data_IF_859137991251
#
_entry.id   IF_859137991251
#
_cell.length_a   1.000
_cell.length_b   1.000
_cell.length_c   1.000
_cell.angle_alpha   90.00
_cell.angle_beta   90.00
_cell.angle_gamma   90.00
#
_symmetry.space_group_name_H-M   'P 1'
#
loop_
_entity.id
_entity.type
_entity.pdbx_description
1 polymer ?
#
# COMPACT_ATOMS: atom_id res chain seq x y z
N UNK A 1 13.37 0.35 -15.98
CA UNK A 1 12.74 1.20 -14.72
C UNK A 1 11.81 2.12 -14.45
N UNK A 2 11.44 2.15 -13.31
CA UNK A 2 10.63 3.36 -13.39
C UNK A 2 11.58 4.14 -12.14
N UNK A 3 11.39 5.58 -12.62
CA UNK A 3 12.57 6.73 -12.22
C UNK A 3 13.97 6.03 -12.05
N UNK A 4 14.50 5.36 -13.02
CA UNK A 4 15.79 5.09 -13.03
C UNK A 4 17.11 6.36 -13.25
N UNK A 5 16.69 7.68 -13.32
CA UNK A 5 17.10 8.83 -13.40
C UNK A 5 17.14 9.09 -11.89
N UNK A 6 16.31 9.04 -11.39
CA UNK A 6 16.25 9.61 -9.64
C UNK A 6 16.44 8.83 -8.64
N UNK A 7 16.31 7.71 -8.60
CA UNK A 7 15.93 6.59 -7.94
C UNK A 7 17.74 5.37 -7.98
N UNK A 8 18.66 5.47 -6.99
CA UNK A 8 19.34 4.57 -7.80
C UNK A 8 19.86 3.20 -7.23
N UNK A 9 18.67 2.68 -8.16
CA UNK A 9 18.54 1.12 -8.23
C UNK A 9 19.19 0.24 -8.28
N UNK A 10 20.41 0.68 -9.52
CA UNK A 10 21.13 -0.16 -9.33
C UNK A 10 22.62 -0.16 -8.71
N UNK A 11 22.77 0.80 -7.70
CA UNK A 11 23.53 0.94 -6.96
C UNK A 11 22.64 -0.01 -5.67
N UNK A 12 21.64 0.03 -5.39
CA UNK A 12 20.79 -0.74 -4.29
C UNK A 12 21.25 -2.34 -4.80
N UNK A 13 20.37 -2.71 -5.93
CA UNK A 13 20.97 -4.05 -6.63
C UNK A 13 22.37 -4.36 -6.86
N UNK A 14 23.45 -3.56 -6.60
CA UNK A 14 24.58 -4.11 -6.49
C UNK A 14 25.27 -4.72 -5.65
N UNK A 15 24.76 -4.34 -4.66
CA UNK A 15 24.74 -4.57 -3.17
C UNK A 15 24.10 -5.72 -2.94
N UNK A 16 23.31 -6.46 -3.56
CA UNK A 16 22.39 -7.96 -3.56
C UNK A 16 23.03 -9.41 -4.37
N UNK A 17 23.14 -10.14 -3.84
CA UNK A 17 23.29 -11.58 -4.31
C UNK A 17 22.32 -12.27 -4.10
N UNK A 18 22.23 -13.05 -4.95
CA UNK A 18 21.25 -14.26 -4.95
C UNK A 18 21.87 -15.50 -4.14
N UNK A 19 21.13 -16.27 -2.94
CA UNK A 19 21.71 -17.15 -2.27
C UNK A 19 20.49 -18.09 -2.09
N UNK A 20 21.08 -19.59 -1.87
CA UNK A 20 20.33 -20.16 -1.25
C UNK A 20 19.63 -19.64 0.08
N UNK A 21 18.58 -19.67 0.63
CA UNK A 21 18.01 -19.01 2.05
C UNK A 21 17.07 -20.43 2.47
N UNK A 22 16.83 -20.29 3.98
CA UNK A 22 15.62 -21.05 3.91
C UNK A 22 14.60 -20.59 4.24
N UNK A 23 13.43 -21.10 3.94
CA UNK A 23 12.08 -20.68 4.06
C UNK A 23 11.82 -20.43 5.33
N UNK A 24 11.56 -19.74 6.44
CA UNK A 24 11.44 -20.29 7.42
C UNK A 24 9.90 -20.81 8.00
N UNK A 25 8.81 -21.32 6.66
CA UNK A 25 7.77 -21.89 7.23
C UNK A 25 7.83 -23.18 6.63
N UNK A 26 8.20 -23.45 5.61
CA UNK A 26 8.79 -24.78 5.13
C UNK A 26 9.79 -25.02 5.70
N UNK A 27 10.62 -24.82 6.05
CA UNK A 27 11.96 -25.22 6.44
C UNK A 27 12.91 -25.25 5.10
N UNK A 28 12.58 -25.24 3.81
CA UNK A 28 13.20 -25.97 2.46
C UNK A 28 14.12 -24.86 1.80
N UNK A 29 15.04 -25.35 1.12
CA UNK A 29 16.32 -24.17 0.44
C UNK A 29 15.02 -23.43 -0.42
N UNK A 30 15.32 -21.95 -0.07
CA UNK A 30 14.96 -20.91 -1.15
C UNK A 30 15.35 -20.46 -2.11
N UNK A 31 16.25 -20.41 -3.28
CA UNK A 31 16.64 -18.87 -3.49
C UNK A 31 16.25 -17.76 -2.93
N UNK A 32 16.61 -16.68 -2.61
CA UNK A 32 16.36 -15.20 -2.02
C UNK A 32 17.44 -14.88 -2.17
N UNK A 33 17.43 -12.99 -2.26
CA UNK A 33 18.15 -12.14 -2.18
C UNK A 33 19.03 -11.77 -0.79
N UNK A 34 20.09 -11.69 -0.63
CA UNK A 34 20.69 -11.33 0.38
C UNK A 34 22.16 -10.41 0.17
N UNK A 35 22.73 -9.47 1.08
CA UNK A 35 23.38 -8.42 0.96
C UNK A 35 24.66 -9.55 0.49
N UNK A 36 25.51 -8.83 -0.59
CA UNK A 36 26.94 -9.10 -0.62
C UNK A 36 27.95 -9.81 0.88
N UNK A 37 27.91 -8.24 1.20
CA UNK A 37 29.06 -8.00 2.59
C UNK A 37 28.49 -8.42 3.60
N UNK A 38 27.69 -9.57 3.56
CA UNK A 38 27.38 -10.27 5.03
C UNK A 38 28.45 -11.02 5.71
N UNK A 39 28.38 -10.59 7.11
CA UNK A 39 27.87 -9.16 8.02
C UNK A 39 28.75 -8.36 7.88
N UNK A 40 29.88 -7.89 7.38
CA UNK A 40 30.42 -6.55 7.14
C UNK A 40 29.70 -5.45 6.27
N UNK A 41 28.93 -4.71 7.47
CA UNK A 41 27.68 -3.86 7.22
C UNK A 41 28.24 -2.18 7.08
N UNK A 42 29.34 -1.85 7.06
CA UNK A 42 29.23 -0.42 6.84
C UNK A 42 29.29 -0.05 5.66
N UNK A 43 29.63 -0.10 4.45
CA UNK A 43 29.33 0.39 2.94
C UNK A 43 28.07 0.32 2.61
N UNK A 44 27.23 -0.78 2.87
CA UNK A 44 26.41 -1.25 2.83
C UNK A 44 25.29 -0.96 3.08
N UNK A 45 25.25 -0.16 4.34
CA UNK A 45 24.46 0.69 5.19
C UNK A 45 24.63 1.51 4.40
N UNK A 46 25.49 2.77 3.89
CA UNK A 46 25.78 3.75 3.65
C UNK A 46 24.56 4.22 2.22
N UNK A 47 25.08 2.82 1.74
CA UNK A 47 24.22 2.72 0.09
C UNK A 47 22.79 2.67 0.31
N UNK A 48 22.53 1.71 1.04
CA UNK A 48 20.94 2.12 1.99
C UNK A 48 20.03 2.97 2.42
N UNK A 49 20.94 3.86 3.31
CA UNK A 49 21.04 5.21 3.48
C UNK A 49 20.88 6.02 2.28
N UNK A 50 21.58 6.10 1.22
CA UNK A 50 21.45 6.89 0.28
C UNK A 50 20.67 6.61 -1.09
N UNK A 51 20.00 5.16 -1.04
CA UNK A 51 18.68 4.65 -2.06
C UNK A 51 18.02 5.27 -1.29
N UNK A 52 17.33 4.90 0.30
CA UNK A 52 16.17 5.21 0.91
C UNK A 52 16.02 7.05 1.02
N UNK A 53 16.74 7.49 0.94
CA UNK A 53 17.07 9.41 0.92
C UNK A 53 16.80 9.78 -0.58
N UNK A 54 17.20 9.31 -2.00
CA UNK A 54 16.83 9.38 -2.79
C UNK A 54 15.28 8.99 -2.99
N UNK A 55 15.01 7.94 -2.84
CA UNK A 55 13.60 7.77 -2.64
C UNK A 55 12.25 8.47 -2.51
N UNK A 56 12.59 8.52 -0.60
CA UNK A 56 12.11 9.54 -0.12
C UNK A 56 12.26 10.93 -0.36
N UNK A 57 13.18 11.63 -1.05
CA UNK A 57 13.36 12.81 -1.67
C UNK A 57 12.50 13.01 -2.59
N UNK A 58 12.35 11.55 -4.04
CA UNK A 58 11.37 12.14 -5.30
C UNK A 58 10.26 11.75 -4.27
N UNK A 59 9.95 11.09 -3.65
CA UNK A 59 8.63 11.12 -3.45
C UNK A 59 7.90 12.23 -2.59
N UNK A 60 8.79 13.15 -2.02
CA UNK A 60 8.07 14.27 -1.67
C UNK A 60 7.58 15.48 -2.48
N UNK A 61 9.32 15.66 -4.12
CA UNK A 61 8.94 16.24 -4.88
C UNK A 61 8.05 16.03 -5.77
N UNK A 62 7.68 14.93 -5.67
CA UNK A 62 6.49 14.56 -6.56
C UNK A 62 4.98 14.92 -5.91
N UNK A 63 5.03 14.61 -4.38
CA UNK A 63 3.54 14.75 -3.83
C UNK A 63 3.87 16.52 -3.73
N UNK A 64 4.68 17.03 -3.70
CA UNK A 64 4.77 18.68 -3.98
C UNK A 64 4.29 19.34 -4.74
N UNK A 65 5.00 18.90 -6.61
CA UNK A 65 4.52 19.05 -7.02
C UNK A 65 2.80 18.58 -8.04
N UNK A 66 2.67 17.34 -7.46
CA UNK A 66 0.84 16.99 -7.51
C UNK A 66 0.19 18.27 -7.08
N UNK A 67 0.62 18.62 -5.60
CA UNK A 67 -0.20 19.45 -4.58
C UNK A 67 -0.99 20.75 -5.39
N UNK A 68 0.42 21.27 -6.31
CA UNK A 68 -0.08 22.21 -6.88
C UNK A 68 -0.79 22.38 -7.91
N UNK A 69 -1.63 21.35 -8.22
CA UNK A 69 -2.65 20.75 -9.22
C UNK A 69 -3.84 21.23 -8.86
N UNK A 70 -4.01 21.17 -7.50
CA UNK A 70 -5.15 21.60 -6.40
C UNK A 70 -5.46 22.73 -5.60
N UNK A 71 -6.92 23.14 -5.61
CA UNK A 71 -6.81 24.94 -4.82
C UNK A 71 -5.95 24.82 -3.41
N UNK A 72 -5.49 26.07 -2.84
CA UNK A 72 -4.67 26.07 -2.00
C UNK A 72 -5.72 25.54 -0.35
N UNK A 73 -5.33 25.45 0.66
CA UNK A 73 -5.87 25.19 1.61
C UNK A 73 -6.58 26.23 2.16
N UNK A 74 -7.96 25.98 2.65
CA UNK A 74 -9.46 26.59 2.82
C UNK A 74 -9.78 26.83 1.77
N UNK A 75 -9.70 26.75 0.43
CA UNK A 75 -10.61 27.28 -0.86
C UNK A 75 -10.91 26.03 -1.46
N UNK A 76 -10.78 24.79 -0.60
CA UNK A 76 -11.13 23.70 -1.25
C UNK A 76 -13.01 23.69 -1.40
N UNK A 77 -13.24 23.42 -2.47
CA UNK A 77 -14.96 23.38 -2.12
C UNK A 77 -15.49 22.57 -1.10
N UNK A 78 -15.11 21.49 -1.41
CA UNK A 78 -15.66 20.35 0.37
C UNK A 78 -15.13 20.94 1.60
N UNK A 79 -14.16 21.61 1.94
CA UNK A 79 -13.57 21.84 3.07
C UNK A 79 -14.59 22.99 4.17
N UNK A 80 -15.33 23.88 3.79
CA UNK A 80 -16.08 24.18 4.86
C UNK A 80 -17.88 24.08 4.11
N UNK A 81 -17.81 22.61 3.26
CA UNK A 81 -19.64 22.24 3.06
C UNK A 81 -19.84 21.37 4.23
N UNK A 82 -21.52 21.43 4.97
CA UNK A 82 -21.96 20.95 5.18
C UNK A 82 -23.02 19.39 5.06
N UNK A 83 -22.59 19.48 3.84
CA UNK A 83 -23.73 18.60 3.21
C UNK A 83 -23.29 18.55 1.48
N UNK A 84 -23.66 17.55 0.49
CA UNK A 84 -22.69 17.61 -0.58
C UNK A 84 -22.52 16.04 -0.99
N UNK A 85 -22.15 16.06 -2.41
CA UNK A 85 -21.25 15.03 -3.11
C UNK A 85 -20.07 14.68 -3.17
N UNK A 86 -18.96 14.55 -2.61
CA UNK A 86 -17.58 13.73 -2.80
C UNK A 86 -17.04 13.55 -4.04
N UNK A 87 -17.80 12.67 -4.57
CA UNK A 87 -17.41 12.02 -5.86
C UNK A 87 -18.39 11.66 -6.75
N UNK A 88 -18.32 11.21 -7.56
CA UNK A 88 -19.47 11.34 -9.34
C UNK A 88 -19.84 10.08 -8.82
N UNK A 89 -21.75 10.00 -9.21
CA UNK A 89 -21.88 9.08 -9.18
C UNK A 89 -21.42 7.94 -10.63
N UNK A 90 -20.89 8.31 -11.29
CA UNK A 90 -19.98 7.53 -12.43
C UNK A 90 -18.83 6.53 -11.75
N UNK A 91 -18.42 7.30 -10.71
CA UNK A 91 -16.97 6.45 -9.81
C UNK A 91 -17.68 5.20 -8.89
N UNK A 92 -19.36 5.46 -8.31
CA UNK A 92 -19.87 5.01 -7.80
C UNK A 92 -19.96 3.74 -8.54
N UNK A 93 -20.68 4.17 -9.39
CA UNK A 93 -21.30 3.18 -10.31
C UNK A 93 -20.47 2.03 -11.28
N UNK A 94 -18.55 2.63 -11.12
CA UNK A 94 -17.33 1.79 -11.59
C UNK A 94 -16.67 1.32 -10.09
N UNK A 95 -17.27 1.70 -9.19
CA UNK A 95 -16.66 1.00 -8.00
C UNK A 95 -17.92 -0.08 -7.84
N UNK A 96 -18.76 0.16 -8.10
CA UNK A 96 -20.38 -1.04 -7.88
C UNK A 96 -19.80 -2.53 -9.06
N UNK A 97 -20.04 -1.82 -10.53
CA UNK A 97 -19.26 -2.97 -11.56
C UNK A 97 -17.82 -3.52 -11.38
N UNK A 98 -17.14 -3.40 -10.48
CA UNK A 98 -15.46 -3.38 -9.90
C UNK A 98 -16.02 -4.75 -8.86
N UNK A 99 -16.94 -4.28 -8.02
CA UNK A 99 -17.21 -5.18 -6.81
C UNK A 99 -18.21 -6.96 -7.16
N UNK A 100 -19.15 -6.41 -7.86
CA UNK A 100 -19.88 -7.43 -8.70
C UNK A 100 -19.35 -8.51 -9.79
N UNK A 101 -17.90 -8.31 -10.13
CA UNK A 101 -17.51 -8.45 -10.71
C UNK A 101 -16.58 -9.41 -10.68
N UNK A 102 -16.27 -8.80 -8.80
CA UNK A 102 -15.42 -10.03 -7.94
C UNK A 102 -16.30 -10.63 -7.12
N UNK A 103 -17.55 -10.96 -6.71
CA UNK A 103 -18.31 -11.44 -5.80
C UNK A 103 -18.16 -10.45 -4.78
N UNK A 104 -17.29 -9.08 -4.11
CA UNK A 104 -17.46 -8.81 -2.92
C UNK A 104 -18.71 -8.29 -2.45
N UNK A 105 -19.02 -8.65 -1.07
CA UNK A 105 -20.35 -8.52 -0.25
C UNK A 105 -20.75 -7.32 -0.47
N UNK A 106 -20.16 -5.94 -0.44
CA UNK A 106 -20.29 -4.95 -0.30
C UNK A 106 -19.15 -3.52 -1.10
N UNK A 107 -19.43 -2.79 -1.86
CA UNK A 107 -18.81 -2.08 -2.36
C UNK A 107 -17.76 -0.77 -1.34
N UNK A 108 -16.76 -0.79 -1.91
CA UNK A 108 -15.98 0.11 -0.86
C UNK A 108 -16.43 1.86 -1.12
N UNK A 109 -17.39 1.99 -1.76
CA UNK A 109 -17.51 3.60 -2.24
C UNK A 109 -19.08 3.21 -1.92
N UNK A 110 -20.18 4.00 -1.56
CA UNK A 110 -21.63 3.50 -1.57
C UNK A 110 -22.01 5.18 -1.48
N UNK A 111 -23.43 5.17 -1.48
CA UNK A 111 -24.63 6.36 -1.64
C UNK A 111 -24.36 6.72 -0.18
N UNK A 112 -23.61 6.63 0.91
CA UNK A 112 -23.56 6.79 2.23
C UNK A 112 -22.29 7.06 2.31
N UNK A 113 -20.98 6.75 2.24
CA UNK A 113 -20.22 7.46 2.26
C UNK A 113 -19.56 8.71 0.67
N UNK A 114 -20.48 8.27 0.11
CA UNK A 114 -20.04 10.11 -0.97
C UNK A 114 -20.74 11.18 -0.59
N UNK A 115 -21.69 11.12 0.68
CA UNK A 115 -22.35 12.53 1.32
C UNK A 115 -21.46 13.12 2.42
N UNK A 116 -20.46 14.40 2.74
CA UNK A 116 -19.89 14.66 3.25
C UNK A 116 -20.98 14.67 4.36
N UNK A 117 -21.96 14.77 4.74
CA UNK A 117 -23.03 14.83 6.18
C UNK A 117 -22.74 13.59 6.92
N UNK A 118 -22.36 12.21 5.80
CA UNK A 118 -22.53 10.85 7.03
C UNK A 118 -21.35 11.05 7.32
N UNK A 119 -19.91 11.70 6.59
CA UNK A 119 -18.65 11.78 7.51
C UNK A 119 -18.90 12.22 8.72
N UNK A 120 -19.20 13.50 8.56
CA UNK A 120 -19.47 14.15 10.07
C UNK A 120 -20.55 13.42 10.95
N UNK A 121 -21.30 13.28 10.46
CA UNK A 121 -22.27 12.34 11.14
C UNK A 121 -21.48 11.01 11.75
N UNK A 122 -20.97 10.41 11.14
CA UNK A 122 -20.09 9.41 12.12
C UNK A 122 -19.37 10.34 13.06
N UNK A 123 -18.34 10.67 12.56
CA UNK A 123 -17.25 11.50 13.55
C UNK A 123 -18.09 12.00 14.96
N UNK A 124 -19.00 12.40 15.09
CA UNK A 124 -20.11 12.64 16.17
C UNK A 124 -20.30 11.62 17.10
N UNK A 125 -20.71 10.18 16.47
CA UNK A 125 -21.09 9.10 16.59
C UNK A 125 -20.29 8.03 17.65
N UNK A 126 -19.53 8.32 18.88
CA UNK A 126 -19.04 7.45 19.36
C UNK A 126 -19.35 7.20 20.80
N UNK A 127 -19.75 5.67 20.80
CA UNK A 127 -20.26 5.06 22.38
C UNK A 127 -19.46 5.24 23.87
N UNK A 128 -18.63 6.18 23.54
CA UNK A 128 -18.17 6.70 25.34
C UNK A 128 -19.50 7.90 25.58
N UNK A 129 -19.56 7.36 27.09
CA UNK A 129 -20.70 7.98 27.97
C UNK A 129 -20.54 9.64 27.51
N UNK A 130 -21.80 10.08 27.37
CA UNK A 130 -22.47 11.66 26.91
C UNK A 130 -21.53 12.17 27.79
N UNK A 131 -20.32 12.86 27.66
CA UNK A 131 -19.56 13.69 28.69
C UNK A 131 -20.52 15.16 27.75
N UNK A 132 -21.14 15.80 28.37
CA UNK A 132 -21.72 17.03 28.23
C UNK A 132 -20.75 17.82 27.63
N UNK A 133 -19.62 17.60 27.48
CA UNK A 133 -18.71 18.49 26.82
C UNK A 133 -17.98 17.94 25.69
N UNK A 134 -18.68 17.04 25.02
CA UNK A 134 -17.88 16.29 23.73
C UNK A 134 -18.51 17.20 22.79
N UNK A 135 -17.58 18.10 22.51
CA UNK A 135 -17.93 18.31 21.13
C UNK A 135 -16.52 18.14 19.88
N UNK A 136 -16.01 17.24 20.58
CA UNK A 136 -14.51 16.50 19.86
C UNK A 136 -15.39 15.28 19.17
N UNK A 137 -14.81 15.27 17.35
CA UNK A 137 -15.08 14.75 16.62
C UNK A 137 -14.10 13.63 16.34
N UNK A 138 -14.56 12.29 16.50
CA UNK A 138 -13.25 11.12 16.15
C UNK A 138 -13.88 9.79 15.56
N UNK A 139 -13.09 9.25 14.70
CA UNK A 139 -13.33 8.01 14.04
C UNK A 139 -12.29 6.81 15.23
N UNK A 140 -12.64 5.89 14.49
CA UNK A 140 -12.10 4.45 15.38
C UNK A 140 -11.40 3.63 14.98
N UNK A 141 -10.95 2.31 15.07
CA UNK A 141 -11.32 1.00 14.19
C UNK A 141 -12.91 0.91 14.22
N UNK A 142 -13.88 1.05 14.60
CA UNK A 142 -15.43 1.01 14.15
C UNK A 142 -15.65 1.67 13.03
N UNK A 143 -14.74 2.45 12.19
CA UNK A 143 -15.23 3.10 11.18
C UNK A 143 -14.24 2.56 10.42
N UNK A 144 -14.18 1.46 9.70
CA UNK A 144 -12.75 0.50 8.44
C UNK A 144 -13.29 0.68 7.48
N UNK A 145 -14.93 0.93 7.62
CA UNK A 145 -15.63 1.64 6.04
C UNK A 145 -15.03 2.63 5.50
N UNK A 146 -14.97 3.62 6.11
CA UNK A 146 -14.66 5.24 6.02
C UNK A 146 -12.72 5.04 5.46
N UNK A 147 -11.99 3.90 6.37
CA UNK A 147 -10.73 3.69 5.81
C UNK A 147 -10.99 3.27 4.91
N UNK A 148 -11.34 2.50 4.51
CA UNK A 148 -11.27 1.53 3.23
C UNK A 148 -11.82 2.60 1.93
N UNK A 149 -12.64 3.29 2.20
CA UNK A 149 -13.48 4.24 1.25
C UNK A 149 -11.90 5.65 0.91
N UNK A 150 -11.37 5.52 2.19
CA UNK A 150 -10.02 6.44 1.91
C UNK A 150 -8.65 5.76 0.55
N UNK A 151 -8.37 4.35 0.81
CA UNK A 151 -7.98 3.88 -0.03
C UNK A 151 -8.20 3.56 -1.11
N UNK A 152 -9.42 3.71 -1.73
CA UNK A 152 -9.94 3.43 -3.05
C UNK A 152 -9.80 4.64 -3.82
N UNK A 153 -10.48 5.91 -2.89
CA UNK A 153 -10.81 7.09 -3.34
C UNK A 153 -8.88 7.73 -3.71
N UNK A 154 -7.60 7.43 -2.60
CA UNK A 154 -6.73 7.56 -3.59
C UNK A 154 -6.38 6.54 -4.89
N UNK A 155 -6.67 5.41 -4.69
CA UNK A 155 -6.72 4.63 -5.88
C UNK A 155 -7.29 5.01 -7.49
N UNK A 156 -8.37 5.92 -7.19
CA UNK A 156 -8.77 6.30 -8.24
C UNK A 156 -8.47 7.91 -8.67
N UNK A 157 -7.45 8.67 -7.66
CA UNK A 157 -7.03 10.15 -8.04
C UNK A 157 -8.28 10.68 -7.78
N UNK A 158 -9.16 10.66 -6.56
CA UNK A 158 -10.14 11.52 -6.02
C UNK A 158 -9.55 12.46 -5.14
N UNK A 159 -8.20 12.53 -4.83
CA UNK A 159 -7.55 13.82 -4.29
C UNK A 159 -8.23 14.78 -3.72
N UNK A 160 -8.84 15.83 -4.78
CA UNK A 160 -9.76 16.76 -4.07
C UNK A 160 -10.93 17.01 -3.15
N UNK A 161 -11.58 15.66 -2.99
CA UNK A 161 -12.30 14.92 -2.04
C UNK A 161 -11.03 14.87 -1.28
N UNK A 162 -10.34 14.26 -1.03
CA UNK A 162 -9.44 13.63 -0.09
C UNK A 162 -8.75 14.91 0.79
N UNK A 163 -8.58 15.42 -0.20
CA UNK A 163 -7.93 16.89 0.43
C UNK A 163 -9.13 17.70 0.98
N UNK A 164 -10.13 17.98 0.65
CA UNK A 164 -11.13 18.99 1.55
C UNK A 164 -11.61 17.79 2.41
N UNK A 165 -11.52 16.71 2.55
CA UNK A 165 -12.18 16.03 4.13
C UNK A 165 -10.79 16.12 5.07
N UNK A 166 -9.55 16.07 4.20
CA UNK A 166 -8.37 16.24 5.37
C UNK A 166 -8.52 17.65 6.12
N UNK A 167 -8.96 18.53 5.29
CA UNK A 167 -9.11 19.99 5.61
C UNK A 167 -10.38 20.41 6.81
N UNK A 168 -11.28 19.62 6.71
CA UNK A 168 -12.77 19.72 7.25
C UNK A 168 -12.48 19.96 8.48
N UNK A 169 -13.32 20.55 9.41
CA UNK A 169 -13.12 21.06 10.71
C UNK A 169 -13.80 19.80 11.46
N UNK A 170 -14.90 19.11 11.37
CA UNK A 170 -15.60 17.98 11.66
C UNK A 170 -15.20 16.63 11.30
N UNK A 171 -14.31 16.52 10.73
CA UNK A 171 -13.44 15.33 9.90
C UNK A 171 -12.27 15.26 10.18
N UNK A 172 -12.32 14.16 11.21
CA UNK A 172 -11.05 14.02 11.77
C UNK A 172 -9.72 12.85 10.80
N UNK A 173 -9.97 12.67 9.80
CA UNK A 173 -9.43 11.81 8.91
C UNK A 173 -8.14 11.07 8.86
N UNK A 174 -6.80 12.20 9.83
CA UNK A 174 -5.91 11.71 10.37
C UNK A 174 -5.93 10.48 11.26
N UNK A 175 -7.21 9.88 12.17
CA UNK A 175 -7.30 8.82 13.09
C UNK A 175 -7.74 7.59 12.40
N UNK A 176 -8.10 7.75 10.61
CA UNK A 176 -8.01 6.73 9.81
C UNK A 176 -6.47 6.23 9.80
N UNK A 177 -5.50 6.75 9.69
CA UNK A 177 -4.71 6.52 8.77
C UNK A 177 -4.08 5.03 9.45
N UNK A 178 -3.50 5.08 10.88
CA UNK A 178 -3.50 3.73 11.55
C UNK A 178 -4.57 3.77 12.34
N UNK A 179 -5.14 2.05 11.89
CA UNK A 179 -6.49 2.03 12.21
C UNK A 179 -5.71 0.12 13.11
N UNK A 180 -5.93 0.12 14.14
CA UNK A 180 -5.30 -1.39 14.41
C UNK A 180 -6.18 -2.43 15.81
N UNK A 181 -6.01 -3.61 15.49
CA UNK A 181 -6.44 -4.34 16.70
C UNK A 181 -5.89 -5.77 16.78
N UNK A 182 -4.72 -5.44 16.71
CA UNK A 182 -3.38 -6.36 16.53
C UNK A 182 -2.49 -6.35 15.36
N UNK A 183 -3.30 -5.43 14.43
CA UNK A 183 -2.69 -5.84 12.95
C UNK A 183 -3.31 -4.22 12.46
N UNK A 184 -2.49 -3.91 11.85
CA UNK A 184 -2.72 -2.90 11.01
C UNK A 184 -3.77 -2.48 10.02
N UNK A 185 -5.04 -1.85 9.66
CA UNK A 185 -5.95 -1.66 8.64
C UNK A 185 -6.58 -0.40 8.22
N UNK A 186 -5.69 0.97 8.52
CA UNK A 186 -5.95 1.78 8.31
C UNK A 186 -5.44 2.03 7.19
N UNK A 187 -5.66 3.63 6.37
CA UNK A 187 -5.35 3.91 5.08
C UNK A 187 -4.23 3.91 4.50
N UNK A 188 -3.05 3.63 5.69
CA UNK A 188 -1.61 3.13 5.45
C UNK A 188 -1.54 2.12 5.19
N UNK A 189 -2.49 1.39 4.99
CA UNK A 189 -2.12 0.12 4.24
C UNK A 189 -2.00 -0.21 2.56
N UNK A 190 -2.59 1.10 2.39
CA UNK A 190 -2.45 1.32 0.24
C UNK A 190 -1.13 1.74 0.37
N UNK A 191 -0.58 1.98 1.35
CA UNK A 191 0.97 2.53 1.04
C UNK A 191 1.86 1.06 1.16
N UNK A 192 1.78 0.73 2.16
CA UNK A 192 2.69 -0.69 2.43
C UNK A 192 2.76 -1.75 1.08
N UNK A 193 1.40 -1.95 0.14
CA UNK A 193 1.34 -2.53 -0.70
C UNK A 193 2.17 -2.31 -1.91
N UNK A 194 1.67 -0.97 -2.42
CA UNK A 194 2.42 0.08 -2.81
C UNK A 194 3.84 0.18 -3.01
N UNK A 195 4.16 0.05 -2.03
CA UNK A 195 5.81 0.14 -1.61
C UNK A 195 6.57 -0.79 -2.16
N UNK A 196 5.79 -1.89 -0.82
CA UNK A 196 5.92 -3.64 -1.64
C UNK A 196 6.50 -3.97 -3.09
N UNK A 197 5.60 -3.75 -3.57
CA UNK A 197 5.37 -4.19 -4.90
C UNK A 197 6.40 -3.30 -5.81
N UNK A 198 6.06 -2.02 -5.78
CA UNK A 198 7.43 -0.64 -6.58
C UNK A 198 8.98 -0.72 -5.92
N UNK A 199 9.26 -1.11 -4.94
CA UNK A 199 10.57 -1.47 -4.09
C UNK A 199 11.01 -2.60 -5.13
N UNK A 200 10.11 -3.89 -4.59
CA UNK A 200 10.47 -5.15 -5.43
C UNK A 200 10.58 -5.54 -6.52
N UNK A 201 10.30 -5.06 -7.38
CA UNK A 201 10.08 -5.39 -8.63
C UNK A 201 11.25 -4.53 -9.61
N UNK A 202 11.61 -2.86 -8.87
CA UNK A 202 12.29 -2.29 -9.70
C UNK A 202 13.97 -3.23 -9.58
N UNK A 203 13.98 -3.23 -8.14
CA UNK A 203 14.98 -4.23 -7.23
C UNK A 203 15.06 -5.69 -8.61
N UNK A 204 14.14 -6.44 -8.66
CA UNK A 204 14.19 -7.76 -9.13
C UNK A 204 14.67 -7.34 -10.50
N UNK A 205 14.20 -6.24 -11.14
CA UNK A 205 14.44 -5.44 -12.80
C UNK A 205 16.11 -5.75 -13.07
N UNK A 206 16.67 -5.11 -12.19
CA UNK A 206 17.82 -4.73 -12.45
C UNK A 206 19.30 -6.36 -12.26
N UNK A 207 18.34 -7.54 -12.24
CA UNK A 207 18.90 -9.24 -12.50
C UNK A 207 18.19 -9.33 -13.94
N UNK A 208 18.34 -8.98 -15.05
CA UNK A 208 17.94 -9.72 -16.06
C UNK A 208 17.98 -11.15 -16.42
N UNK A 209 19.20 -11.59 -16.10
CA UNK A 209 19.15 -12.94 -15.57
C UNK A 209 18.20 -13.95 -15.27
N UNK A 210 17.18 -13.53 -14.23
CA UNK A 210 16.82 -13.70 -13.70
C UNK A 210 15.11 -13.62 -14.07
N UNK A 211 14.89 -12.26 -14.93
CA UNK A 211 14.03 -12.13 -16.05
C UNK A 211 13.51 -13.05 -17.11
N UNK A 212 14.57 -12.53 -17.63
CA UNK A 212 14.60 -13.56 -19.44
C UNK A 212 14.34 -15.02 -18.83
N UNK A 213 14.48 -15.74 -18.29
CA UNK A 213 14.41 -17.13 -18.13
C UNK A 213 12.86 -17.54 -16.85
N UNK A 214 12.33 -16.09 -16.58
CA UNK A 214 11.42 -16.35 -15.67
C UNK A 214 11.54 -16.85 -14.38
N UNK A 215 12.87 -17.34 -13.95
CA UNK A 215 13.72 -18.23 -12.25
C UNK A 215 13.53 -17.18 -11.35
N UNK A 216 12.89 -15.29 -11.62
CA UNK A 216 12.89 -15.22 -10.42
C UNK A 216 11.59 -15.61 -9.95
N UNK A 217 10.44 -16.68 -10.34
CA UNK A 217 9.33 -17.06 -10.03
C UNK A 217 9.46 -17.88 -8.80
N UNK A 218 10.89 -18.67 -8.79
CA UNK A 218 11.29 -19.61 -7.69
C UNK A 218 12.14 -18.63 -6.75
N UNK A 219 12.02 -17.18 -6.54
CA UNK A 219 12.53 -16.76 -5.26
C UNK A 219 11.84 -16.61 -4.59
N UNK A 220 11.87 -16.32 -3.24
CA UNK A 220 11.33 -16.67 -2.34
C UNK A 220 10.81 -15.51 -1.79
N UNK A 221 11.41 -14.06 -1.86
CA UNK A 221 10.45 -12.61 -1.78
C UNK A 221 9.77 -12.79 -2.76
N UNK A 222 9.75 -13.20 -4.20
CA UNK A 222 8.84 -13.03 -5.27
C UNK A 222 7.76 -14.09 -4.70
N UNK A 223 7.69 -15.10 -4.68
CA UNK A 223 6.55 -15.71 -4.30
C UNK A 223 5.82 -15.40 -3.13
N UNK A 224 6.23 -14.05 -2.21
CA UNK A 224 5.86 -13.72 -1.09
C UNK A 224 5.28 -12.25 -1.57
N UNK A 225 5.67 -11.68 -2.61
CA UNK A 225 5.03 -10.59 -3.54
C UNK A 225 4.05 -10.91 -4.07
N UNK A 226 4.12 -11.90 -4.49
CA UNK A 226 2.65 -12.65 -5.20
C UNK A 226 1.75 -13.02 -5.09
N UNK A 227 1.91 -13.95 -3.21
CA UNK A 227 0.73 -13.71 -2.18
C UNK A 227 0.25 -12.46 -1.89
N UNK A 228 1.08 -11.78 -1.83
CA UNK A 228 0.52 -10.09 -1.44
C UNK A 228 -0.44 -9.54 -2.40
N UNK A 229 -0.06 -9.71 -3.36
CA UNK A 229 -0.78 -8.62 -4.72
C UNK A 229 -1.95 -8.97 -5.09
N UNK A 230 -2.53 -10.61 -4.56
CA UNK A 230 -3.93 -11.11 -4.49
C UNK A 230 -4.39 -11.50 -3.12
N UNK A 231 -4.12 -11.16 -2.19
CA UNK A 231 -4.19 -11.81 -0.64
C UNK A 231 -4.07 -10.64 0.31
N UNK A 232 -5.16 -10.40 1.10
CA UNK A 232 -4.89 -9.77 1.80
C UNK A 232 -5.94 -10.45 3.46
N UNK A 233 -5.50 -10.50 4.67
CA UNK A 233 -6.57 -10.61 6.06
C UNK A 233 -7.04 -9.88 6.57
N UNK A 234 -7.37 -8.26 5.87
CA UNK A 234 -7.78 -7.89 6.32
C UNK A 234 -9.01 -6.75 5.51
N UNK A 235 -9.42 -7.36 4.59
CA UNK A 235 -10.26 -6.57 3.95
C UNK A 235 -9.42 -6.22 2.24
N UNK A 236 -10.41 -6.15 1.52
CA UNK A 236 -9.61 -6.39 0.00
C UNK A 236 -9.49 -4.78 -0.64
N UNK A 237 -9.59 -3.84 0.01
CA UNK A 237 -9.29 -2.31 -0.81
C UNK A 237 -7.74 -2.31 -0.76
N UNK A 238 -7.28 -2.27 0.25
CA UNK A 238 -5.30 -2.38 -0.23
C UNK A 238 -4.87 -3.13 -1.31
N UNK A 239 -5.46 -4.28 -1.86
CA UNK A 239 -4.99 -4.96 -2.95
C UNK A 239 -5.98 -4.41 -4.51
N UNK A 240 -6.80 -3.87 -4.17
CA UNK A 240 -7.70 -3.20 -5.41
C UNK A 240 -6.66 -2.45 -6.48
N UNK A 241 -5.50 -1.69 -5.73
CA UNK A 241 -5.07 -0.82 -6.89
C UNK A 241 -4.02 -1.92 -7.58
N UNK A 242 -3.81 -3.08 -7.47
CA UNK A 242 -3.34 -4.32 -7.95
C UNK A 242 -4.14 -5.26 -9.14
N UNK A 243 -4.81 -4.98 -8.84
CA UNK A 243 -6.54 -6.20 -9.59
C UNK A 243 -6.24 -5.60 -11.21
N UNK A 244 -6.41 -4.57 -12.08
CA UNK A 244 -6.30 -4.20 -13.06
C UNK A 244 -5.26 -4.46 -13.67
N UNK A 245 -3.64 -4.16 -13.28
CA UNK A 245 -2.52 -5.20 -13.82
C UNK A 245 -2.64 -6.90 -13.68
N UNK A 246 -3.28 -7.46 -12.75
CA UNK A 246 -2.88 -8.95 -12.83
C UNK A 246 -4.00 -9.17 -13.71
N UNK A 247 -5.16 -8.28 -13.47
CA UNK A 247 -6.69 -9.11 -14.78
C UNK A 247 -5.41 -8.90 -16.28
N UNK A 248 -4.70 -7.76 -16.75
CA UNK A 248 -4.19 -7.86 -18.20
C UNK A 248 -3.67 -9.01 -18.11
N UNK A 249 -2.57 -9.03 -17.05
CA UNK A 249 -1.79 -10.29 -16.85
C UNK A 249 -2.34 -11.69 -17.56
N UNK A 250 -3.77 -11.70 -17.18
CA UNK A 250 -4.45 -12.97 -17.36
C UNK A 250 -5.70 -12.93 -18.52
N UNK A 251 -5.61 -11.92 -19.17
CA UNK A 251 -6.10 -11.90 -20.39
C UNK A 251 -5.68 -12.66 -21.13
N UNK A 252 -6.54 -13.71 -21.87
CA UNK A 252 -6.26 -14.40 -22.61
C UNK A 252 -5.19 -16.06 -22.70
N UNK A 253 -5.47 -16.37 -20.94
CA UNK A 253 -5.09 -17.24 -20.81
C UNK A 253 -5.81 -19.06 -20.51
N UNK A 254 -6.70 -18.87 -21.16
CA UNK A 254 -7.69 -20.15 -20.74
C UNK A 254 -8.30 -20.84 -19.73
N UNK A 255 -7.09 -20.46 -18.68
CA UNK A 255 -7.69 -20.62 -17.44
C UNK A 255 -8.67 -19.49 -17.29
N UNK A 256 -9.98 -19.87 -17.28
CA UNK A 256 -11.22 -18.82 -17.02
C UNK A 256 -10.96 -18.54 -15.51
N UNK A 257 -10.72 -17.52 -14.98
CA UNK A 257 -10.33 -17.08 -13.37
C UNK A 257 -11.91 -16.95 -13.19
N UNK A 258 -12.43 -17.78 -12.73
CA UNK A 258 -13.74 -18.14 -12.58
C UNK A 258 -13.69 -17.64 -11.38
N UNK A 259 -14.11 -16.05 -11.12
CA UNK A 259 -15.00 -15.76 -10.00
C UNK A 259 -15.84 -16.76 -9.63
N UNK A 260 -15.54 -17.24 -8.17
CA UNK A 260 -17.39 -17.94 -7.87
C UNK A 260 -17.48 -17.10 -7.12
N UNK A 261 -18.59 -16.63 -7.81
CA UNK A 261 -20.11 -15.71 -6.52
C UNK A 261 -19.67 -15.93 -5.09
N UNK A 262 -18.98 -14.91 -4.34
CA UNK A 262 -19.02 -15.50 -2.55
C UNK A 262 -18.04 -15.91 -2.52
N UNK A 263 -16.77 -16.10 -3.36
CA UNK A 263 -15.79 -16.36 -2.60
C UNK A 263 -14.14 -14.89 -2.29
N UNK A 264 -14.16 -15.31 -1.02
CA UNK A 264 -13.41 -14.03 -0.40
C UNK A 264 -12.11 -13.82 -1.54
N UNK A 265 -11.72 -12.76 -2.02
CA UNK A 265 -10.65 -12.89 -3.06
C UNK A 265 -9.15 -13.37 -3.25
N UNK A 266 -8.96 -13.51 -1.84
CA UNK A 266 -7.85 -14.58 -1.81
C UNK A 266 -8.28 -15.85 -2.02
N UNK A 267 -9.27 -16.32 -2.70
CA UNK A 267 -9.47 -17.82 -3.29
C UNK A 267 -9.93 -17.44 -4.81
N UNK A 268 -10.10 -16.22 -5.04
CA UNK A 268 -10.57 -16.38 -6.67
C UNK A 268 -9.12 -16.07 -7.63
N UNK A 269 -8.07 -15.03 -6.89
CA UNK A 269 -7.00 -14.85 -7.70
C UNK A 269 -5.83 -16.22 -7.83
N UNK A 270 -6.44 -16.93 -9.57
CA UNK A 270 -5.74 -17.93 -9.33
C UNK A 270 -3.82 -17.50 -8.76
N UNK A 271 -3.14 -17.73 -7.78
CA UNK A 271 -1.93 -17.06 -7.59
C UNK A 271 -0.79 -17.14 -9.27
N UNK A 272 -1.83 -18.36 -9.91
CA UNK A 272 -0.45 -18.15 -11.53
C UNK A 272 -1.12 -16.99 -11.81
N UNK A 273 -0.51 -16.12 -12.51
CA UNK A 273 -0.30 -14.62 -13.28
C UNK A 273 0.77 -14.90 -13.72
N UNK A 274 0.90 -15.01 -15.55
CA UNK A 274 2.17 -15.02 -16.23
C UNK A 274 3.12 -14.05 -15.76
N UNK A 275 4.53 -13.97 -16.82
CA UNK A 275 5.50 -13.42 -16.42
C UNK A 275 5.74 -11.56 -16.43
N UNK A 276 5.38 -11.19 -15.34
CA UNK A 276 5.47 -9.85 -15.24
C UNK A 276 6.44 -8.90 -16.11
N UNK A 277 7.67 -9.82 -16.54
CA UNK A 277 8.07 -9.10 -17.49
C UNK A 277 7.59 -9.08 -18.80
N UNK A 278 7.04 -10.12 -18.95
CA UNK A 278 6.66 -10.31 -20.99
C UNK A 278 6.21 -9.36 -21.16
N UNK A 279 5.17 -8.32 -20.65
CA UNK A 279 4.56 -6.61 -21.34
C UNK A 279 5.14 -5.73 -20.57
N UNK A 280 6.54 -5.35 -20.69
CA UNK A 280 7.47 -4.27 -19.67
C UNK A 280 6.84 -3.09 -20.30
N UNK A 281 5.51 -2.39 -21.35
CA UNK A 281 4.83 -1.37 -20.99
C UNK A 281 3.67 -1.63 -20.26
N UNK A 282 3.36 -2.55 -20.11
CA UNK A 282 2.17 -2.51 -18.95
C UNK A 282 2.67 -2.65 -17.68
N UNK A 283 3.71 -3.72 -17.33
CA UNK A 283 4.58 -3.33 -16.11
C UNK A 283 5.47 -1.88 -15.66
N UNK A 284 5.78 -1.22 -16.69
CA UNK A 284 6.09 0.44 -16.31
C UNK A 284 4.65 1.23 -15.77
N UNK A 285 3.51 1.17 -16.50
CA UNK A 285 2.46 1.19 -15.85
C UNK A 285 2.13 1.28 -14.82
N UNK A 286 1.77 -0.14 -14.23
CA UNK A 286 1.71 -1.00 -13.04
C UNK A 286 3.04 0.01 -12.01
N UNK A 287 3.96 0.19 -12.44
CA UNK A 287 4.91 0.68 -11.43
C UNK A 287 4.74 2.39 -11.29
N UNK A 288 4.18 2.88 -12.33
CA UNK A 288 3.58 4.72 -12.18
C UNK A 288 2.46 4.46 -11.34
N UNK A 289 1.70 3.35 -11.42
CA UNK A 289 0.22 3.94 -10.75
C UNK A 289 0.79 3.75 -8.82
N UNK A 290 1.65 2.15 -8.77
CA UNK A 290 2.32 1.94 -7.68
C UNK A 290 2.58 3.74 -6.95
N UNK A 291 3.59 4.17 -7.65
CA UNK A 291 4.39 5.27 -7.26
C UNK A 291 3.82 6.43 -7.42
N UNK A 292 2.50 6.56 -8.01
CA UNK A 292 1.34 7.46 -7.52
C UNK A 292 0.92 7.23 -6.00
N UNK A 293 0.44 5.85 -5.67
CA UNK A 293 0.18 6.04 -4.20
C UNK A 293 0.91 6.61 -3.58
N UNK A 294 2.21 6.59 -3.34
CA UNK A 294 3.32 7.06 -2.86
C UNK A 294 3.09 8.56 -2.10
N UNK A 295 3.01 9.05 -3.40
CA UNK A 295 3.42 10.69 -3.08
C UNK A 295 1.93 10.97 -2.91
N UNK A 296 0.51 10.71 -3.48
CA UNK A 296 -0.51 10.97 -3.03
C UNK A 296 -0.82 10.85 -1.39
N UNK A 297 -0.33 9.25 -1.03
CA UNK A 297 -0.39 9.16 0.78
C UNK A 297 0.73 10.55 0.88
N UNK A 298 1.53 10.71 0.49
CA UNK A 298 2.78 11.91 1.46
C UNK A 298 1.70 13.53 1.26
N UNK A 299 1.31 13.63 0.18
CA UNK A 299 0.40 14.74 0.10
C UNK A 299 -1.17 14.58 0.86
N UNK A 300 -1.64 13.17 1.02
CA UNK A 300 -2.69 13.77 1.87
C UNK A 300 -2.16 13.23 3.58
N UNK A 301 -1.04 12.63 3.85
CA UNK A 301 -0.60 12.50 4.99
C UNK A 301 -0.56 14.16 5.57
N UNK A 302 0.36 15.11 4.49
CA UNK A 302 0.31 16.45 5.08
C UNK A 302 -0.37 16.96 5.38
N UNK A 303 -1.79 17.21 4.75
CA UNK A 303 -2.79 17.78 4.93
C UNK A 303 -3.60 17.46 6.42
N UNK A 304 -2.91 16.42 6.54
CA UNK A 304 -4.00 15.42 7.57
C UNK A 304 -2.86 15.90 9.06
N UNK A 305 -1.35 16.31 8.45
CA UNK A 305 -0.77 16.54 10.17
C UNK A 305 -0.15 15.07 10.51
N UNK A 306 0.13 14.41 9.74
CA UNK A 306 0.62 12.86 9.51
C UNK A 306 2.08 13.00 8.96
N UNK A 307 2.58 12.45 9.48
CA UNK A 307 4.46 12.48 8.92
C UNK A 307 4.45 10.73 8.82
N UNK A 308 4.92 10.35 7.43
CA UNK A 308 4.89 9.00 6.79
C UNK A 308 6.39 9.13 6.83
N UNK A 309 6.97 7.85 8.25
CA UNK A 309 8.31 7.91 8.57
C UNK A 309 8.67 6.65 6.93
N UNK A 310 9.27 7.35 5.82
CA UNK A 310 9.72 6.56 4.78
C UNK A 310 10.63 5.36 4.53
N UNK A 311 11.34 6.40 5.34
CA UNK A 311 12.54 5.31 5.83
C UNK A 311 12.18 3.92 6.83
N UNK A 312 11.61 3.79 7.12
CA UNK A 312 10.91 2.76 7.61
C UNK A 312 9.90 1.59 7.34
N UNK A 313 9.54 2.09 6.16
CA UNK A 313 8.80 2.07 5.01
C UNK A 313 9.11 1.45 4.19
N UNK A 314 10.24 1.35 3.57
CA UNK A 314 11.62 1.13 3.14
C UNK A 314 12.19 0.12 3.45
N UNK A 315 12.46 0.21 4.97
CA UNK A 315 13.10 -0.65 5.40
C UNK A 315 12.21 -1.93 4.98
N UNK A 316 11.05 -1.90 5.42
CA UNK A 316 9.74 -2.92 5.90
C UNK A 316 9.61 -4.08 4.60
N UNK A 317 9.22 -2.88 3.51
CA UNK A 317 9.27 -3.26 1.88
C UNK A 317 10.20 -4.31 1.58
N UNK A 318 11.79 -3.90 1.97
CA UNK A 318 13.07 -4.52 1.72
C UNK A 318 13.33 -6.12 2.36
N UNK A 319 13.27 -5.84 3.92
CA UNK A 319 13.26 -6.66 4.80
C UNK A 319 11.67 -7.99 4.96
N UNK A 320 10.75 -7.73 4.32
CA UNK A 320 9.32 -8.64 3.96
C UNK A 320 9.84 -9.10 3.14
N UNK A 321 10.25 -8.80 2.32
CA UNK A 321 11.27 -10.16 1.28
C UNK A 321 12.54 -10.59 0.86
N UNK A 322 12.43 -10.72 2.55
CA UNK A 322 14.03 -11.01 2.69
C UNK A 322 15.53 -10.49 2.34
N UNK A 323 15.44 -9.05 1.64
CA UNK A 323 16.31 -8.23 0.74
C UNK A 323 16.15 -7.84 2.18
N UNK A 324 17.38 -8.49 3.86
CA UNK A 324 17.80 -7.99 4.85
C UNK A 324 18.30 -7.00 4.63
N UNK A 325 17.71 -5.63 4.76
CA UNK A 325 18.51 -4.17 5.37
C UNK A 325 19.27 -4.28 6.96
N UNK A 326 20.97 -3.84 6.25
CA UNK A 326 21.88 -3.54 7.01
C UNK A 326 21.44 -2.92 8.52
N UNK A 327 19.73 -2.54 8.87
CA UNK A 327 19.68 -1.45 9.55
C UNK A 327 19.27 -2.51 10.80
N UNK A 328 20.21 -2.83 11.64
CA UNK A 328 20.54 -3.40 12.82
C UNK A 328 21.72 -2.55 13.76
N UNK A 329 21.07 -1.07 13.95
CA UNK A 329 21.21 0.01 14.87
C UNK A 329 19.74 0.33 15.02
N UNK A 330 19.24 -0.73 15.69
CA UNK A 330 18.13 -0.10 17.05
C UNK A 330 16.95 -1.64 17.23
N UNK A 331 18.22 -2.74 18.15
CA UNK A 331 17.47 -3.40 19.19
C UNK A 331 16.90 -2.46 20.19
N UNK A 332 16.91 -0.87 20.15
CA UNK A 332 16.49 0.08 20.83
C UNK A 332 15.18 0.27 21.16
N UNK A 333 14.36 0.03 19.82
CA UNK A 333 13.08 0.35 19.70
C UNK A 333 11.96 -0.88 20.50
N UNK A 334 12.51 -1.85 21.03
CA UNK A 334 12.01 -2.34 22.13
C UNK A 334 11.86 -1.80 23.88
N UNK A 335 12.51 -0.88 23.84
CA UNK A 335 12.49 0.04 24.88
C UNK A 335 11.50 1.31 25.19
N UNK A 336 11.24 1.36 23.58
CA UNK A 336 10.11 2.42 23.92
C UNK A 336 8.40 2.36 24.04
N UNK A 337 7.99 0.86 24.36
CA UNK A 337 7.21 1.05 25.05
C UNK A 337 5.95 0.51 23.90
N UNK A 338 5.98 0.09 23.09
CA UNK A 338 5.14 -0.37 21.70
C UNK A 338 5.74 -1.87 21.99
N UNK A 339 5.20 -2.73 22.07
CA UNK A 339 5.20 -4.23 22.23
C UNK A 339 4.43 -4.68 20.72
N UNK A 340 5.45 -4.79 19.65
CA UNK A 340 4.97 -5.23 18.42
C UNK A 340 5.50 -6.43 19.02
N UNK A 341 4.40 -8.03 19.31
CA UNK A 341 4.77 -8.91 19.72
C UNK A 341 4.58 -9.74 17.95
N UNK A 342 5.59 -9.98 17.21
CA UNK A 342 6.16 -10.44 16.37
C UNK A 342 6.31 -12.33 16.18
N UNK A 343 5.46 -12.20 17.49
CA UNK A 343 5.52 -14.04 17.32
C UNK A 343 4.21 -14.15 16.96
N UNK A 344 4.07 -15.22 16.08
CA UNK A 344 3.18 -16.17 15.61
C UNK A 344 1.96 -16.13 15.43
N UNK A 345 1.84 -15.69 13.91
CA UNK A 345 0.39 -15.92 13.62
C UNK A 345 0.62 -17.06 12.84
N UNK A 346 0.37 -18.16 14.46
CA UNK A 346 0.30 -19.48 14.33
C UNK A 346 -0.84 -19.85 13.49
N UNK A 347 -0.93 -20.48 12.47
CA UNK A 347 -1.34 -21.62 11.24
C UNK A 347 -1.78 -22.96 12.15
N UNK A 348 -3.07 -22.18 12.66
CA UNK A 348 -3.77 -23.42 13.07
C UNK A 348 -5.06 -24.00 12.11
N UNK A 349 -4.79 -24.98 11.36
CA UNK A 349 -5.67 -25.81 10.44
C UNK A 349 -6.15 -25.65 9.02
#
# INVERSE_FOLDING_TARGET
>A
MHQDHNVPWKSLASHLKLTQSVDPRTQEPVPDFIPRDYPKQAKSAKTFHYFTDSLTKTIHEFATTERQKYPPAGRLPISDQTSGKLFSDELLAKNQAFCDSRGFYAPYLNEENQKIEYWIQQARCEHAHPSPNAKEYSYSSNHLDLATAVKYLMIENQMEALLGLAQHPQIPLKQLYFLSWGHSFGWDRVIDYAMNAYVYINVLAEFPELCQKEKYQGIGGYKRLRTELVSTCDGDSQIAMHVPFIKKLNEGSGTGAGVRAGARMSQVLDYSFRDIFEDLELLKQYLKDCFAILYRSEMLARECGVTIRWDEQIQYALTRFQIKCWYNEVDDHRKRGVNYDMTECSYNV
#
